data_IF_473336213426
#
_entry.id   IF_473336213426
#
_cell.length_a   1.000
_cell.length_b   1.000
_cell.length_c   1.000
_cell.angle_alpha   90.00
_cell.angle_beta   90.00
_cell.angle_gamma   90.00
#
_symmetry.space_group_name_H-M   'P 1'
#
loop_
_entity.id
_entity.type
_entity.pdbx_description
1 polymer ?
#
# COMPACT_ATOMS: atom_id res chain seq x y z
N UNK A 1 -8.26 11.18 7.14
CA UNK A 1 -7.11 11.08 8.04
C UNK A 1 -7.05 12.62 9.45
N UNK A 2 -6.89 13.59 8.53
CA UNK A 2 -6.81 14.85 9.84
C UNK A 2 -7.69 14.89 10.58
N UNK A 3 -9.24 14.57 10.53
CA UNK A 3 -10.30 14.86 11.24
C UNK A 3 -9.90 13.50 12.52
N UNK A 4 -9.63 12.45 12.15
CA UNK A 4 -8.94 11.22 12.97
C UNK A 4 -8.06 11.51 14.31
N UNK A 5 -7.09 11.81 13.45
CA UNK A 5 -5.49 12.31 14.44
C UNK A 5 -5.98 13.28 15.45
N UNK A 6 -7.05 14.61 14.80
CA UNK A 6 -7.37 15.50 16.01
C UNK A 6 -8.50 14.99 16.93
N UNK A 7 -9.07 14.33 16.44
CA UNK A 7 -10.18 13.59 17.44
C UNK A 7 -9.80 12.56 18.44
N UNK A 8 -8.67 11.95 18.84
CA UNK A 8 -7.74 10.93 19.14
C UNK A 8 -8.39 9.50 18.74
N UNK A 9 -9.03 9.35 17.27
CA UNK A 9 -9.40 8.41 16.91
C UNK A 9 -8.34 7.23 16.45
N UNK A 10 -8.10 6.06 17.01
CA UNK A 10 -7.35 4.95 16.36
C UNK A 10 -7.10 5.21 14.85
N UNK A 11 -5.74 5.35 14.17
CA UNK A 11 -5.77 5.66 13.20
C UNK A 11 -4.31 4.63 12.42
N UNK A 12 -4.79 3.79 11.47
CA UNK A 12 -3.47 3.69 10.77
C UNK A 12 -3.57 3.59 9.10
N UNK A 13 -2.24 4.13 9.10
CA UNK A 13 -1.75 4.70 7.56
C UNK A 13 -1.35 3.37 6.88
N UNK A 14 -1.32 2.69 5.71
CA UNK A 14 -0.63 1.96 5.06
C UNK A 14 0.08 2.80 3.99
N UNK A 15 1.32 3.03 3.91
CA UNK A 15 2.29 2.94 3.05
C UNK A 15 2.96 1.81 1.93
N UNK A 16 3.61 2.33 0.74
CA UNK A 16 3.87 0.98 0.11
C UNK A 16 5.37 1.80 -0.66
N UNK A 17 6.30 1.07 -1.07
CA UNK A 17 7.51 1.33 -1.86
C UNK A 17 6.50 2.53 -3.30
N UNK A 18 7.36 3.76 -3.78
CA UNK A 18 6.32 4.46 -4.33
C UNK A 18 5.89 3.82 -6.22
N UNK A 19 7.13 2.98 -6.61
CA UNK A 19 7.18 2.20 -7.73
C UNK A 19 6.21 1.66 -7.81
N UNK A 20 5.81 0.83 -7.04
CA UNK A 20 4.92 -0.18 -6.88
C UNK A 20 3.55 -0.15 -6.85
N UNK A 21 3.47 0.76 -5.92
CA UNK A 21 1.84 1.86 -5.21
C UNK A 21 1.82 2.04 -6.91
N UNK A 22 2.21 3.23 -7.33
CA UNK A 22 2.03 3.90 -8.47
C UNK A 22 1.64 3.24 -9.45
N UNK A 23 2.61 2.44 -10.38
CA UNK A 23 2.24 0.90 -10.70
C UNK A 23 0.92 0.45 -10.86
N UNK A 24 0.62 -0.03 -9.37
CA UNK A 24 -0.50 -0.93 -9.32
C UNK A 24 -1.89 0.00 -8.87
N UNK A 25 -1.99 1.28 -9.31
CA UNK A 25 -2.75 2.26 -9.18
C UNK A 25 -3.17 2.80 -10.51
N UNK A 26 -1.98 2.94 -10.99
CA UNK A 26 -2.17 3.03 -12.62
C UNK A 26 -3.08 2.05 -13.43
N UNK A 27 -2.30 0.99 -13.21
CA UNK A 27 -3.32 -0.08 -13.84
C UNK A 27 -4.71 0.06 -13.16
N UNK A 28 -5.34 -0.31 -11.65
CA UNK A 28 -6.18 -0.69 -11.22
C UNK A 28 -7.08 0.71 -11.43
N UNK A 29 -6.94 1.73 -11.58
CA UNK A 29 -7.37 2.85 -11.75
C UNK A 29 -7.93 3.44 -13.61
N UNK A 30 -7.12 2.63 -14.12
CA UNK A 30 -7.00 3.37 -15.75
C UNK A 30 -6.80 4.37 -15.77
N UNK A 31 -5.87 5.08 -15.32
CA UNK A 31 -5.21 6.39 -14.42
C UNK A 31 -4.28 6.47 -15.93
N UNK A 32 -4.30 7.45 -16.88
CA UNK A 32 -3.36 8.08 -18.16
C UNK A 32 -2.01 8.35 -17.98
N UNK A 33 -1.65 8.32 -17.01
CA UNK A 33 -0.45 8.50 -16.88
C UNK A 33 0.01 8.52 -15.57
N UNK A 34 1.37 7.77 -15.26
CA UNK A 34 2.31 7.02 -14.08
C UNK A 34 2.21 8.90 -13.41
N UNK A 35 2.82 10.20 -14.14
CA UNK A 35 2.75 11.47 -13.96
C UNK A 35 2.06 11.87 -12.44
N UNK A 36 0.68 11.72 -13.33
CA UNK A 36 -0.43 12.04 -12.05
C UNK A 36 -0.50 10.98 -10.95
N UNK A 37 -0.14 9.78 -11.11
CA UNK A 37 -0.67 8.92 -10.00
C UNK A 37 0.96 9.20 -8.66
N UNK A 38 1.68 9.42 -9.17
CA UNK A 38 2.97 10.26 -8.69
C UNK A 38 2.89 11.15 -8.20
N UNK A 39 1.87 12.19 -8.37
CA UNK A 39 1.46 13.43 -7.84
C UNK A 39 0.29 12.97 -6.80
N UNK A 40 -0.48 11.76 -7.38
CA UNK A 40 -1.38 11.55 -6.09
C UNK A 40 -1.16 11.23 -5.14
N UNK A 41 -0.02 10.24 -4.92
CA UNK A 41 1.29 9.81 -4.23
C UNK A 41 1.86 10.88 -3.19
N UNK A 42 1.99 11.48 -3.36
CA UNK A 42 2.66 12.76 -3.01
C UNK A 42 1.94 13.73 -2.31
N UNK A 43 0.52 13.67 -3.00
CA UNK A 43 -0.27 14.84 -2.27
C UNK A 43 -0.97 14.23 -1.26
N UNK A 44 -1.27 12.65 -0.85
CA UNK A 44 -1.78 11.71 0.11
C UNK A 44 -0.39 12.16 1.07
N UNK A 45 0.73 11.46 0.77
CA UNK A 45 1.77 11.25 1.52
C UNK A 45 2.54 12.31 2.42
N UNK A 46 2.38 13.63 1.77
CA UNK A 46 2.98 14.45 2.27
C UNK A 46 1.90 15.02 3.72
N UNK A 47 0.58 15.05 3.61
CA UNK A 47 0.26 15.41 4.75
C UNK A 47 0.36 14.61 6.05
N UNK A 48 0.61 12.99 5.57
CA UNK A 48 0.92 11.87 6.30
C UNK A 48 2.03 12.36 7.18
N UNK A 49 3.31 12.74 6.54
CA UNK A 49 4.48 12.38 7.34
C UNK A 49 4.56 13.85 8.31
N UNK A 50 3.41 15.04 8.28
CA UNK A 50 3.14 16.15 8.82
C UNK A 50 2.47 15.41 10.43
N UNK A 51 1.31 14.29 9.95
CA UNK A 51 0.74 13.93 11.09
C UNK A 51 1.96 12.66 11.94
N UNK A 52 2.86 12.61 12.31
CA UNK A 52 4.01 12.05 13.34
C UNK A 52 3.05 11.12 14.43
N UNK A 53 2.54 11.96 14.83
CA UNK A 53 2.08 11.73 16.59
C UNK A 53 0.66 11.12 16.53
N UNK A 54 -0.13 11.20 15.27
CA UNK A 54 -1.58 11.19 14.91
C UNK A 54 -2.07 10.16 14.72
N UNK A 55 -1.18 9.75 14.43
CA UNK A 55 -1.18 7.92 13.31
C UNK A 55 -0.18 7.06 14.05
N UNK A 56 -0.46 5.53 13.00
CA UNK A 56 0.17 4.57 13.06
C UNK A 56 0.60 4.70 12.27
N UNK A 57 1.74 4.21 11.15
CA UNK A 57 1.93 3.99 9.67
C UNK A 57 2.22 2.49 9.59
N UNK A 58 2.00 1.95 8.52
CA UNK A 58 2.68 0.46 8.50
C UNK A 58 3.03 0.33 7.04
N UNK A 59 4.13 -0.64 6.48
CA UNK A 59 4.13 -0.68 5.16
C UNK A 59 3.62 -1.93 4.90
N UNK A 60 3.84 -1.78 3.15
CA UNK A 60 2.48 -2.68 2.50
C UNK A 60 3.33 -3.95 3.10
N UNK A 61 4.74 -4.24 2.91
CA UNK A 61 5.71 -5.69 3.17
C UNK A 61 5.71 -5.91 4.94
N UNK A 62 5.34 -5.37 5.65
CA UNK A 62 5.53 -5.41 7.09
C UNK A 62 3.88 -5.98 7.58
N UNK A 63 2.77 -5.35 6.82
CA UNK A 63 1.20 -5.37 6.83
C UNK A 63 1.25 -7.01 6.48
N UNK A 64 1.23 -6.97 5.07
CA UNK A 64 1.36 -8.31 4.77
C UNK A 64 2.36 -9.96 5.30
N UNK A 65 3.14 -9.28 6.49
CA UNK A 65 4.39 -10.43 6.91
C UNK A 65 3.54 -10.82 8.22
N UNK A 66 3.31 -9.68 9.03
CA UNK A 66 2.93 -9.61 10.33
C UNK A 66 1.71 -8.09 10.42
N UNK A 67 0.50 -8.52 10.27
CA UNK A 67 -0.22 -7.46 10.74
C UNK A 67 -0.48 -8.18 12.64
N UNK A 68 -0.26 -8.75 13.09
CA UNK A 68 -0.71 -9.11 14.45
C UNK A 68 0.68 -7.57 15.24
N UNK A 69 2.04 -7.83 14.62
CA UNK A 69 2.55 -6.96 15.56
C UNK A 69 2.17 -5.11 14.99
N UNK A 70 1.28 -5.12 13.66
CA UNK A 70 0.73 -3.83 13.51
C UNK A 70 -0.36 -3.21 14.08
N UNK A 71 -1.26 -4.17 14.62
CA UNK A 71 -2.54 -4.20 15.51
C UNK A 71 -1.80 -3.93 16.83
N UNK A 72 -0.81 -4.65 17.76
CA UNK A 72 0.08 -3.97 18.73
C UNK A 72 0.07 -3.03 18.80
N UNK A 73 1.19 -1.92 18.24
CA UNK A 73 0.94 -0.87 17.79
C UNK A 73 -0.10 0.17 17.93
N UNK A 74 -0.79 -0.26 17.10
CA UNK A 74 -2.33 0.68 16.88
C UNK A 74 -2.70 0.60 18.54
N UNK A 75 -3.12 -0.59 19.24
CA UNK A 75 -3.47 -0.75 20.53
C UNK A 75 -2.47 -0.08 21.72
N UNK A 76 -1.19 -0.30 21.94
CA UNK A 76 -0.49 0.74 22.43
C UNK A 76 -0.21 2.07 22.39
N UNK A 77 -0.79 2.65 20.90
CA UNK A 77 -0.37 3.96 20.65
C UNK A 77 -1.91 4.93 21.12
N UNK A 78 -3.14 3.81 20.93
CA UNK A 78 -4.07 4.56 20.95
C UNK A 78 -5.01 4.09 23.10
N UNK A 79 -4.34 2.94 23.34
CA UNK A 79 -4.80 2.20 24.09
C UNK A 79 -6.22 2.00 24.20
N UNK A 80 -6.20 1.06 22.96
CA UNK A 80 -7.33 0.02 21.98
C UNK A 80 -6.70 -1.35 22.47
N UNK A 81 -8.02 -1.86 22.17
CA UNK A 81 -7.71 -3.79 22.46
C UNK A 81 -8.31 -4.42 21.12
N UNK A 82 -7.98 -4.14 20.13
CA UNK A 82 -8.34 -4.80 18.82
C UNK A 82 -7.52 -6.15 19.01
N UNK A 83 -8.16 -7.16 18.53
CA UNK A 83 -7.45 -8.37 18.71
C UNK A 83 -6.41 -8.72 17.42
N UNK A 84 -5.46 -9.11 17.59
CA UNK A 84 -4.01 -9.37 17.16
C UNK A 84 -4.62 -10.30 15.93
N UNK A 85 -3.77 -10.26 14.75
CA UNK A 85 -4.12 -11.58 13.63
C UNK A 85 -3.29 -11.97 14.08
N UNK A 86 -3.63 -13.85 13.93
CA UNK A 86 -2.79 -14.69 13.94
C UNK A 86 -2.61 -15.16 12.77
N UNK A 87 -1.16 -14.67 12.18
CA UNK A 87 -0.47 -14.85 11.14
C UNK A 87 -0.73 -16.62 10.43
N UNK A 88 -0.90 -17.20 10.35
CA UNK A 88 -1.04 -18.59 10.01
C UNK A 88 -1.19 -19.07 8.57
N UNK A 89 -1.36 -19.90 7.96
CA UNK A 89 -1.55 -20.64 6.93
C UNK A 89 -3.12 -20.21 5.98
N UNK A 90 -3.99 -20.69 7.49
CA UNK A 90 -5.75 -21.11 7.72
C UNK A 90 -6.18 -19.54 7.47
N UNK A 91 -5.74 -18.74 8.31
CA UNK A 91 -6.10 -17.54 8.28
C UNK A 91 -5.63 -16.58 7.20
N UNK A 92 -4.58 -16.82 6.60
CA UNK A 92 -4.09 -16.11 5.54
C UNK A 92 -4.80 -16.43 4.29
N UNK A 93 -4.77 -17.96 4.05
CA UNK A 93 -6.29 -18.35 2.97
C UNK A 93 -7.27 -17.80 2.91
N UNK A 94 -8.40 -18.01 4.40
CA UNK A 94 -9.73 -17.35 4.62
C UNK A 94 -9.47 -15.73 4.00
N UNK A 95 -8.76 -14.80 4.21
CA UNK A 95 -8.34 -13.57 3.72
C UNK A 95 -8.08 -13.15 2.46
N UNK A 96 -7.73 -14.57 1.79
CA UNK A 96 -7.56 -14.52 0.19
C UNK A 96 -9.09 -14.88 -0.17
N UNK A 97 -9.45 -16.18 0.41
CA UNK A 97 -10.75 -16.04 -0.11
C UNK A 97 -11.86 -15.11 0.39
N UNK A 98 -11.75 -14.37 0.86
CA UNK A 98 -12.78 -12.87 1.03
C UNK A 98 -12.43 -11.89 0.35
N UNK A 99 -11.03 -12.06 -0.18
CA UNK A 99 -10.63 -10.82 -1.58
C UNK A 99 -11.41 -11.22 -2.49
N UNK A 100 -10.95 -12.27 -3.15
CA UNK A 100 -11.75 -13.12 -4.19
C UNK A 100 -13.20 -12.38 -4.26
N UNK A 101 -13.78 -12.97 -3.03
CA UNK A 101 -15.27 -12.58 -3.33
C UNK A 101 -15.61 -10.79 -2.91
N UNK A 102 -14.86 -9.86 -2.66
CA UNK A 102 -15.01 -8.60 -2.39
C UNK A 102 -14.91 -8.50 -4.12
N UNK A 103 -13.63 -8.90 -4.59
CA UNK A 103 -13.20 -8.78 -6.21
C UNK A 103 -14.39 -9.21 -7.02
N UNK A 104 -15.18 -10.05 -6.93
CA UNK A 104 -16.09 -10.64 -7.22
C UNK A 104 -17.13 -9.61 -7.43
N UNK A 105 -17.79 -9.04 -6.41
CA UNK A 105 -19.19 -8.39 -5.77
C UNK A 105 -19.05 -6.95 -7.08
N UNK A 106 -17.73 -5.98 -6.71
CA UNK A 106 -16.98 -5.24 -6.97
C UNK A 106 -17.23 -5.13 -8.30
N UNK A 107 -16.61 -6.40 -9.14
CA UNK A 107 -16.97 -6.49 -10.54
C UNK A 107 -17.79 -6.66 -11.27
N UNK A 108 -19.35 -6.58 -10.36
CA UNK A 108 -20.69 -6.07 -10.95
C UNK A 108 -21.02 -7.36 -11.86
N UNK A 109 -20.43 -8.63 -11.76
CA UNK A 109 -21.53 -9.59 -12.48
C UNK A 109 -20.96 -9.74 -14.17
N UNK A 110 -20.60 -10.66 -14.78
CA UNK A 110 -20.11 -11.20 -16.48
C UNK A 110 -19.06 -10.42 -16.92
N UNK A 111 -17.86 -9.22 -16.49
CA UNK A 111 -16.98 -9.21 -16.52
C UNK A 111 -15.81 -8.59 -15.25
N UNK A 112 -15.05 -9.74 -14.94
CA UNK A 112 -13.92 -9.86 -14.27
C UNK A 112 -13.47 -9.18 -15.00
N UNK A 113 -13.10 -7.55 -14.62
CA UNK A 113 -12.10 -6.63 -15.18
C UNK A 113 -10.43 -7.68 -14.66
N UNK A 114 -9.70 -7.53 -15.60
CA UNK A 114 -8.64 -8.48 -15.30
C UNK A 114 -7.57 -7.56 -14.50
N UNK A 115 -7.93 -6.39 -14.53
CA UNK A 115 -7.65 -5.09 -13.71
C UNK A 115 -7.73 -5.10 -12.35
N UNK A 116 -8.73 -5.59 -12.09
CA UNK A 116 -8.91 -6.30 -10.32
C UNK A 116 -8.81 -7.00 -9.64
N UNK A 117 -8.56 -8.08 -10.68
CA UNK A 117 -7.83 -9.36 -9.61
C UNK A 117 -6.21 -9.07 -9.31
N UNK A 118 -6.14 -9.64 -8.25
CA UNK A 118 -4.60 -10.06 -7.02
C UNK A 118 -4.02 -11.21 -8.41
N UNK A 119 -4.53 -11.93 -9.52
CA UNK A 119 -4.02 -12.56 -10.53
C UNK A 119 -2.92 -12.13 -11.76
N UNK A 120 -1.84 -12.26 -11.69
CA UNK A 120 -0.44 -11.64 -12.88
C UNK A 120 -1.05 -12.14 -14.05
N UNK A 121 -2.12 -11.32 -15.27
CA UNK A 121 -2.43 -12.09 -15.92
C UNK A 121 -1.51 -11.32 -17.12
N UNK A 122 -1.47 -11.74 -18.11
CA UNK A 122 -0.37 -11.86 -18.81
C UNK A 122 -0.48 -10.42 -19.32
N UNK A 123 -2.41 -9.95 -19.30
CA UNK A 123 -2.63 -8.31 -20.23
C UNK A 123 -2.02 -7.38 -19.14
N UNK A 124 -1.64 -7.59 -17.08
CA UNK A 124 -0.75 -7.03 -16.66
C UNK A 124 0.68 -6.76 -16.73
N UNK A 125 1.07 -8.05 -17.21
CA UNK A 125 2.78 -7.60 -17.43
C UNK A 125 2.62 -6.73 -19.09
N UNK A 126 1.94 -6.54 -19.84
CA UNK A 126 1.90 -5.68 -21.24
C UNK A 126 2.04 -4.71 -20.38
N UNK A 127 0.93 -4.15 -19.58
CA UNK A 127 0.48 -2.95 -19.40
C UNK A 127 1.22 -2.36 -18.11
N UNK A 128 1.86 -3.27 -17.06
CA UNK A 128 3.12 -3.01 -16.56
C UNK A 128 4.33 -2.75 -17.25
N UNK A 129 4.86 -3.45 -18.25
CA UNK A 129 6.12 -3.09 -18.71
C UNK A 129 6.09 -1.55 -19.47
N UNK A 130 4.68 -0.99 -20.60
CA UNK A 130 4.27 0.13 -21.24
C UNK A 130 4.42 1.31 -20.02
N UNK A 131 4.13 1.00 -18.72
CA UNK A 131 3.87 2.12 -17.57
C UNK A 131 5.70 2.03 -16.95
N UNK A 132 5.98 1.34 -17.00
CA UNK A 132 7.18 1.59 -16.48
C UNK A 132 7.80 1.87 -17.47
N UNK A 133 7.87 1.73 -18.74
CA UNK A 133 8.63 2.72 -19.19
C UNK A 133 8.30 4.39 -19.16
N UNK A 134 7.13 4.62 -18.80
CA UNK A 134 6.70 5.91 -18.88
C UNK A 134 7.62 7.00 -17.21
N UNK A 135 7.84 5.92 -16.57
CA UNK A 135 8.54 5.99 -15.03
C UNK A 135 9.77 6.73 -15.86
N UNK A 136 10.61 6.58 -17.01
CA UNK A 136 11.89 6.48 -17.47
C UNK A 136 11.62 7.98 -18.34
N UNK A 137 10.69 8.59 -17.89
CA UNK A 137 10.40 9.85 -18.94
C UNK A 137 11.09 11.03 -17.41
N UNK A 138 11.53 12.18 -17.88
CA UNK A 138 12.51 12.67 -17.02
C UNK A 138 11.67 13.72 -15.76
N UNK A 139 10.17 13.98 -15.98
CA UNK A 139 9.15 14.16 -14.75
C UNK A 139 8.90 13.43 -13.86
N UNK A 140 8.81 11.67 -14.58
CA UNK A 140 8.53 10.79 -13.74
C UNK A 140 9.62 10.50 -12.61
N UNK A 141 10.74 10.53 -13.17
CA UNK A 141 11.92 9.76 -12.40
C UNK A 141 12.01 11.15 -11.45
N UNK A 142 11.99 12.79 -11.52
CA UNK A 142 12.03 13.36 -10.34
C UNK A 142 11.07 13.25 -9.74
N UNK A 143 9.78 13.19 -9.67
CA UNK A 143 8.52 12.89 -9.10
C UNK A 143 8.92 11.62 -8.04
N UNK A 144 9.35 10.50 -8.74
CA UNK A 144 9.44 9.21 -8.12
C UNK A 144 10.68 9.18 -7.07
N UNK A 145 11.72 9.81 -7.65
CA UNK A 145 13.09 10.24 -6.59
C UNK A 145 12.34 11.09 -4.90
N UNK A 146 11.45 11.61 -5.37
CA UNK A 146 10.58 13.09 -4.32
C UNK A 146 9.74 11.59 -3.72
N UNK A 147 9.12 11.05 -4.33
CA UNK A 147 8.34 10.01 -3.52
C UNK A 147 9.12 8.69 -2.98
N UNK A 148 10.51 8.53 -3.25
CA UNK A 148 11.28 8.05 -2.71
C UNK A 148 11.68 8.44 -1.52
N UNK A 149 12.07 9.56 -1.72
CA UNK A 149 13.02 10.05 -0.39
C UNK A 149 12.01 10.64 1.03
N UNK A 150 10.34 11.08 0.01
CA UNK A 150 9.11 10.83 1.17
C UNK A 150 8.89 9.48 2.32
N UNK A 151 8.88 8.37 1.23
CA UNK A 151 8.98 7.43 1.36
C UNK A 151 9.72 6.59 2.98
N UNK A 152 10.94 7.17 2.24
CA UNK A 152 11.82 6.82 3.44
C UNK A 152 12.03 7.45 4.38
N UNK A 153 12.16 8.69 4.82
CA UNK A 153 11.54 9.25 6.14
C UNK A 153 10.26 9.64 6.31
N UNK A 154 9.69 8.66 6.11
CA UNK A 154 8.11 8.55 6.55
C UNK A 154 8.58 7.23 7.70
N UNK A 155 9.30 6.38 7.04
CA UNK A 155 9.88 4.97 7.57
C UNK A 155 10.52 5.54 8.74
N UNK A 156 11.71 5.88 8.37
CA UNK A 156 12.65 6.27 9.98
C UNK A 156 11.79 6.95 10.65
N UNK A 157 11.20 8.23 10.52
CA UNK A 157 10.16 9.08 11.40
C UNK A 157 9.16 7.47 12.33
N UNK A 158 8.60 6.81 11.75
CA UNK A 158 8.07 5.83 12.36
C UNK A 158 8.55 4.31 12.82
N UNK A 159 9.95 4.58 12.81
CA UNK A 159 10.92 3.28 13.03
C UNK A 159 10.42 1.93 12.53
N UNK A 160 10.16 2.02 11.17
CA UNK A 160 10.20 1.15 9.97
C UNK A 160 10.97 0.46 10.13
N UNK A 161 11.81 -1.09 10.00
CA UNK A 161 12.50 -1.52 9.14
C UNK A 161 11.67 -2.72 8.08
N UNK A 162 12.47 -2.59 7.13
CA UNK A 162 11.77 -3.46 6.11
C UNK A 162 12.65 -4.96 5.98
N UNK A 163 11.91 -5.75 5.75
CA UNK A 163 13.09 -6.61 5.29
C UNK A 163 14.13 -6.52 4.87
N UNK A 164 15.02 -7.71 4.79
CA UNK A 164 16.01 -7.59 3.68
C UNK A 164 15.49 -8.30 2.34
N UNK A 165 16.11 -7.48 1.21
CA UNK A 165 15.33 -8.35 -0.40
C UNK A 165 15.38 -9.59 -0.27
N UNK A 166 16.09 -9.99 0.54
CA UNK A 166 16.26 -11.61 0.11
C UNK A 166 15.76 -12.81 0.71
N UNK A 167 14.78 -12.04 2.00
CA UNK A 167 13.48 -12.68 2.28
C UNK A 167 12.29 -12.39 1.85
N UNK A 168 12.05 -11.87 1.22
CA UNK A 168 10.40 -11.67 0.01
C UNK A 168 10.27 -12.74 -0.67
N UNK A 169 11.67 -13.64 -0.69
CA UNK A 169 11.24 -14.41 -2.34
C UNK A 169 11.04 -15.60 -1.74
N UNK A 170 10.45 -15.93 -0.82
CA UNK A 170 10.04 -17.14 -0.37
C UNK A 170 8.67 -17.19 0.25
N UNK A 171 7.61 -16.70 -1.01
CA UNK A 171 6.43 -17.51 -0.69
C UNK A 171 5.72 -17.54 -2.38
#
# INVERSE_FOLDING_TARGET
MRLGARRGIPTLVLIREPRDAVLSLTIRKELPSVVWALEEYLDFYLPVAALADGVVVADFTETTADMGAVIRRLNDRFGTNFAEFDHNEENVAAVYAELEQIEQRDAGGDVVRETHVARPSAARRSAKDDLASQLESQPAQRLLAEAQTLYEMILQQHGIRLPDPQEATAH
#
